data_IF_037662158215
#
_entry.id   IF_037662158215
#
_cell.length_a   1.000
_cell.length_b   1.000
_cell.length_c   1.000
_cell.angle_alpha   90.00
_cell.angle_beta   90.00
_cell.angle_gamma   90.00
#
_symmetry.space_group_name_H-M   'P 1'
#
loop_
_entity.id
_entity.type
_entity.pdbx_description
1 polymer ?
#
# COMPACT_ATOMS: atom_id res chain seq x y z
N UNK A 1 -4.32 27.03 -17.38
CA UNK A 1 -3.23 25.96 -18.18
C UNK A 1 -2.34 25.63 -16.75
N UNK A 2 -2.81 24.62 -16.30
CA UNK A 2 -1.81 23.41 -15.11
C UNK A 2 -2.84 22.52 -14.73
N UNK A 3 -3.47 21.72 -15.72
CA UNK A 3 -3.79 20.35 -15.81
C UNK A 3 -2.94 19.19 -15.00
N UNK A 4 -3.11 18.98 -13.90
CA UNK A 4 -2.49 18.04 -13.23
C UNK A 4 -3.53 17.00 -13.15
N UNK A 5 -3.42 15.61 -14.51
CA UNK A 5 -4.10 15.03 -14.76
C UNK A 5 -3.61 13.65 -14.35
N UNK A 6 -3.18 13.60 -12.57
CA UNK A 6 -3.45 12.17 -11.62
C UNK A 6 -4.17 11.05 -12.53
N UNK A 7 -3.85 10.30 -13.87
CA UNK A 7 -4.22 9.49 -14.39
C UNK A 7 -4.23 8.29 -12.67
N UNK A 8 -4.86 7.76 -12.16
CA UNK A 8 -5.10 6.24 -11.12
C UNK A 8 -5.25 5.41 -12.48
N UNK A 9 -4.18 4.27 -12.23
CA UNK A 9 -4.24 3.15 -12.54
C UNK A 9 -4.81 1.99 -11.52
N UNK A 10 -5.97 1.55 -11.58
CA UNK A 10 -6.51 0.80 -10.55
C UNK A 10 -5.87 -0.43 -11.22
N UNK A 11 -4.88 -1.12 -10.51
CA UNK A 11 -4.69 -2.30 -11.22
C UNK A 11 -5.43 -3.78 -9.78
N UNK A 12 -6.74 -3.93 -10.42
CA UNK A 12 -7.51 -5.20 -9.76
C UNK A 12 -7.95 -6.00 -10.29
N UNK A 13 -6.68 -6.74 -11.15
CA UNK A 13 -6.47 -8.09 -11.80
C UNK A 13 -5.78 -8.95 -11.66
N UNK A 14 -5.79 -9.64 -10.20
CA UNK A 14 -4.92 -11.06 -9.62
C UNK A 14 -5.47 -12.18 -10.48
N UNK A 15 -4.75 -12.33 -11.65
CA UNK A 15 -4.90 -13.66 -12.20
C UNK A 15 -4.02 -14.43 -11.50
N UNK A 16 -4.52 -15.23 -10.69
CA UNK A 16 -3.17 -16.40 -9.86
C UNK A 16 -3.08 -16.98 -11.51
N UNK A 17 -1.84 -16.65 -12.23
CA UNK A 17 -1.50 -18.22 -13.27
C UNK A 17 0.07 -18.35 -12.37
N UNK A 18 0.81 -19.87 -12.96
CA UNK A 18 1.78 -19.96 -11.91
C UNK A 18 3.12 -19.14 -11.68
N UNK A 19 3.54 -18.86 -10.56
CA UNK A 19 4.65 -17.95 -10.57
C UNK A 19 5.61 -19.24 -11.30
N UNK A 20 6.73 -18.46 -12.06
CA UNK A 20 8.00 -19.67 -12.50
C UNK A 20 8.50 -18.87 -11.37
N UNK A 21 8.86 -19.58 -10.55
CA UNK A 21 9.86 -20.12 -9.18
C UNK A 21 11.03 -20.77 -10.05
N UNK A 22 11.58 -20.26 -10.26
CA UNK A 22 13.37 -20.71 -10.90
C UNK A 22 13.94 -20.80 -9.56
N UNK A 23 13.95 -21.97 -8.90
CA UNK A 23 14.87 -21.92 -7.96
C UNK A 23 16.22 -22.64 -7.96
N UNK A 24 16.65 -21.72 -8.39
CA UNK A 24 18.55 -22.33 -8.10
C UNK A 24 18.99 -22.72 -7.07
N UNK A 25 19.58 -24.24 -7.17
CA UNK A 25 19.88 -24.55 -6.10
C UNK A 25 21.52 -24.39 -5.93
N UNK A 26 21.58 -23.92 -4.72
CA UNK A 26 23.80 -23.27 -4.33
C UNK A 26 23.42 -22.73 -3.53
N UNK A 27 23.73 -22.66 -2.07
CA UNK A 27 24.08 -21.81 -1.24
C UNK A 27 24.05 -20.32 -0.95
N UNK A 28 23.90 -19.38 -0.82
CA UNK A 28 24.22 -18.18 -0.53
C UNK A 28 23.58 -17.38 -2.20
N UNK A 29 21.90 -17.58 -1.95
CA UNK A 29 21.33 -17.12 -3.12
C UNK A 29 21.03 -15.41 -3.64
N UNK A 30 21.28 -14.32 -2.79
CA UNK A 30 20.88 -12.85 -2.53
C UNK A 30 21.68 -11.87 -3.70
N UNK A 31 22.63 -12.80 -4.36
CA UNK A 31 23.34 -12.28 -5.46
C UNK A 31 23.28 -13.56 -6.83
N UNK A 32 22.51 -13.72 -7.16
CA UNK A 32 22.92 -14.55 -8.61
C UNK A 32 22.51 -13.70 -9.54
N UNK A 33 22.47 -14.44 -10.96
CA UNK A 33 22.50 -13.31 -12.09
C UNK A 33 20.91 -13.24 -12.14
N UNK A 34 20.21 -14.45 -12.01
CA UNK A 34 18.14 -14.48 -12.27
C UNK A 34 17.79 -12.87 -10.89
N UNK A 35 18.53 -13.66 -9.92
CA UNK A 35 17.99 -12.35 -8.64
C UNK A 35 18.06 -11.06 -9.24
N UNK A 36 19.53 -10.53 -9.83
CA UNK A 36 19.55 -9.40 -9.80
C UNK A 36 18.88 -9.15 -11.48
N UNK A 37 18.82 -9.98 -12.34
CA UNK A 37 17.36 -9.36 -13.39
C UNK A 37 16.36 -9.08 -13.37
N UNK A 38 16.08 -10.04 -11.73
CA UNK A 38 14.14 -9.97 -11.48
C UNK A 38 14.36 -8.23 -10.92
N UNK A 39 15.24 -8.40 -10.18
CA UNK A 39 15.74 -7.32 -9.47
C UNK A 39 15.09 -5.56 -10.06
N UNK A 40 16.38 -5.81 -11.76
CA UNK A 40 16.20 -4.66 -12.49
C UNK A 40 15.09 -4.66 -13.15
N UNK A 41 14.40 -5.81 -13.67
CA UNK A 41 13.07 -5.74 -14.20
C UNK A 41 12.06 -4.88 -13.29
N UNK A 42 11.98 -5.24 -12.15
CA UNK A 42 10.89 -4.98 -11.06
C UNK A 42 11.31 -3.47 -11.08
N UNK A 43 12.38 -3.04 -10.84
CA UNK A 43 12.35 -1.12 -11.05
C UNK A 43 12.26 -0.50 -12.23
N UNK A 44 12.41 -1.34 -13.72
CA UNK A 44 11.84 -0.88 -14.36
C UNK A 44 10.51 -0.76 -15.09
N UNK A 45 9.18 -1.62 -14.11
CA UNK A 45 8.04 -1.94 -14.24
C UNK A 45 7.21 -0.53 -14.03
N UNK A 46 6.23 -0.60 -14.98
CA UNK A 46 5.21 0.89 -14.74
C UNK A 46 4.75 0.84 -13.58
N UNK A 47 3.72 -0.40 -13.30
CA UNK A 47 3.37 -0.68 -11.63
C UNK A 47 4.38 -1.61 -10.86
N UNK A 48 3.89 -1.39 -9.45
CA UNK A 48 4.57 -2.41 -8.16
C UNK A 48 4.02 -2.23 -7.60
N UNK A 49 3.55 -3.53 -6.80
CA UNK A 49 3.25 -3.87 -5.47
C UNK A 49 3.86 -4.31 -4.55
N UNK A 50 4.30 -3.66 -3.17
CA UNK A 50 4.93 -3.30 -2.57
C UNK A 50 4.45 -3.37 -0.91
N UNK A 51 4.63 -4.86 -0.14
CA UNK A 51 4.16 -5.19 1.42
C UNK A 51 5.25 -5.79 1.90
N UNK A 52 5.20 -5.40 3.33
CA UNK A 52 6.47 -6.24 4.42
C UNK A 52 5.41 -7.00 5.21
N UNK A 53 6.27 -8.19 5.50
CA UNK A 53 5.44 -9.50 6.60
C UNK A 53 6.68 -9.69 7.49
N UNK A 54 6.53 -9.38 8.81
CA UNK A 54 7.29 -9.76 10.08
C UNK A 54 7.26 -11.49 10.25
N UNK A 55 8.65 -12.06 10.27
CA UNK A 55 9.39 -12.96 10.21
C UNK A 55 10.06 -13.80 11.56
N UNK A 56 10.41 -14.92 11.77
CA UNK A 56 11.63 -15.34 13.20
C UNK A 56 12.62 -16.36 11.88
N UNK A 57 13.79 -15.61 12.01
CA UNK A 57 15.02 -16.59 11.26
C UNK A 57 15.61 -17.00 12.38
N UNK A 58 16.16 -17.69 13.23
CA UNK A 58 16.81 -18.19 14.15
C UNK A 58 17.06 -17.93 15.12
N UNK A 59 14.99 -17.23 15.95
CA UNK A 59 14.63 -16.12 17.02
C UNK A 59 14.91 -15.52 16.87
N UNK A 60 15.33 -14.87 15.51
CA UNK A 60 15.73 -12.87 15.59
C UNK A 60 14.51 -12.67 14.53
N UNK A 61 14.12 -11.67 14.59
CA UNK A 61 12.83 -11.10 13.88
C UNK A 61 13.92 -10.31 13.07
N UNK A 62 13.16 -11.00 11.34
CA UNK A 62 13.00 -10.04 10.26
C UNK A 62 11.92 -9.58 9.55
N UNK A 63 12.20 -9.05 8.52
CA UNK A 63 11.13 -8.42 7.70
C UNK A 63 11.04 -8.78 6.47
N UNK A 64 10.19 -9.43 5.61
CA UNK A 64 10.41 -9.59 4.55
C UNK A 64 9.95 -8.67 3.54
N UNK A 65 10.41 -8.03 2.85
CA UNK A 65 10.23 -7.04 1.87
C UNK A 65 9.58 -7.38 0.71
N UNK A 66 8.57 -7.11 0.18
CA UNK A 66 8.49 -7.90 -1.54
C UNK A 66 8.02 -6.52 -2.19
N UNK A 67 8.86 -6.88 -3.44
CA UNK A 67 8.05 -5.72 -4.51
C UNK A 67 7.44 -6.88 -5.75
N UNK A 68 5.78 -6.45 -6.12
CA UNK A 68 5.71 -8.01 -7.38
C UNK A 68 5.06 -6.61 -8.53
N UNK A 69 5.05 -7.28 -9.58
CA UNK A 69 4.91 -6.66 -10.75
C UNK A 69 3.59 -7.79 -10.84
N UNK A 70 2.82 -7.49 -12.10
CA UNK A 70 2.34 -8.60 -13.16
C UNK A 70 2.95 -9.88 -13.05
N UNK A 71 4.29 -9.91 -13.41
CA UNK A 71 5.08 -11.05 -14.11
C UNK A 71 5.98 -11.44 -12.64
N UNK A 72 6.61 -10.66 -12.00
CA UNK A 72 7.72 -10.97 -11.13
C UNK A 72 7.65 -10.41 -9.86
N UNK A 73 8.02 -11.68 -8.81
CA UNK A 73 8.31 -10.81 -7.23
C UNK A 73 9.57 -10.81 -6.57
N UNK A 74 10.02 -9.91 -6.25
CA UNK A 74 10.85 -9.88 -5.83
C UNK A 74 10.81 -9.84 -4.08
N UNK A 75 11.67 -11.07 -3.26
CA UNK A 75 11.35 -11.22 -1.85
C UNK A 75 12.78 -10.21 -1.29
N UNK A 76 13.35 -9.92 -0.31
CA UNK A 76 14.42 -9.49 0.83
C UNK A 76 13.92 -9.58 1.62
N UNK A 77 14.75 -10.77 2.67
CA UNK A 77 13.92 -10.25 4.10
C UNK A 77 15.42 -9.77 4.67
N UNK A 78 15.50 -8.86 5.54
CA UNK A 78 15.97 -7.56 6.30
C UNK A 78 15.63 -7.76 7.56
N UNK A 79 17.07 -8.15 8.24
CA UNK A 79 17.08 -8.21 9.47
C UNK A 79 16.74 -6.29 10.07
N UNK A 80 15.54 -6.26 10.90
CA UNK A 80 15.64 -5.36 12.10
C UNK A 80 17.14 -4.69 12.92
N UNK A 81 17.50 -3.59 12.41
CA UNK A 81 18.69 -3.42 13.57
C UNK A 81 18.23 -2.51 14.86
N UNK A 82 18.09 -2.61 16.20
CA UNK A 82 18.95 -1.71 16.80
C UNK A 82 17.67 -1.17 17.33
N UNK A 83 17.63 -0.08 18.06
CA UNK A 83 16.49 0.94 18.52
C UNK A 83 15.71 1.91 17.51
N UNK A 84 16.06 1.65 16.47
CA UNK A 84 15.41 2.55 14.93
C UNK A 84 13.97 2.56 15.82
N UNK A 85 13.08 3.12 15.06
CA UNK A 85 11.87 3.47 14.80
C UNK A 85 11.14 2.86 13.42
N UNK A 86 10.16 2.29 13.62
CA UNK A 86 9.53 0.97 12.60
C UNK A 86 9.98 1.88 10.67
N UNK A 87 9.88 3.24 10.98
CA UNK A 87 9.95 3.68 9.95
C UNK A 87 11.02 4.15 9.66
N UNK A 88 12.42 4.22 10.82
CA UNK A 88 13.47 4.52 10.46
C UNK A 88 14.25 3.10 9.58
N UNK A 89 14.06 2.42 10.39
CA UNK A 89 14.31 0.58 9.59
C UNK A 89 14.04 0.55 8.90
N UNK A 90 12.05 0.83 8.43
CA UNK A 90 12.03 0.46 7.16
C UNK A 90 12.77 1.61 6.20
N UNK A 91 12.93 2.55 6.05
CA UNK A 91 13.79 3.16 4.89
C UNK A 91 15.10 2.89 5.28
N UNK A 92 16.09 2.41 5.86
CA UNK A 92 16.78 1.80 6.12
C UNK A 92 17.07 0.34 4.75
N UNK A 93 16.27 -0.25 5.31
CA UNK A 93 15.54 -1.64 4.37
C UNK A 93 15.70 -1.06 3.04
N UNK A 94 14.53 -0.51 2.93
CA UNK A 94 14.56 -0.13 1.39
C UNK A 94 14.94 0.15 0.38
N UNK A 95 15.91 1.50 1.19
CA UNK A 95 17.50 2.40 0.56
C UNK A 95 18.12 0.99 0.72
N UNK A 96 19.01 -0.14 0.98
CA UNK A 96 19.45 -0.88 0.93
C UNK A 96 19.14 -2.28 -0.42
N UNK A 97 17.63 -2.57 -0.01
CA UNK A 97 17.50 -3.28 -1.02
C UNK A 97 17.74 -2.20 -2.31
N UNK A 98 17.42 -1.47 -1.93
CA UNK A 98 17.60 -0.10 -3.63
C UNK A 98 16.66 -0.51 -4.70
N UNK A 99 15.65 -0.72 -4.33
CA UNK A 99 14.14 -1.35 -5.65
C UNK A 99 13.65 0.39 -5.51
N UNK A 100 13.37 0.79 -4.34
CA UNK A 100 12.32 2.08 -4.27
C UNK A 100 13.33 3.20 -4.45
N UNK A 101 14.35 3.57 -4.21
CA UNK A 101 15.08 4.55 -4.79
C UNK A 101 14.78 4.73 -5.68
N UNK A 102 15.24 3.75 -7.06
CA UNK A 102 15.44 3.76 -8.57
C UNK A 102 14.05 3.86 -8.70
N UNK A 103 12.94 3.13 -8.40
CA UNK A 103 11.84 3.00 -8.84
C UNK A 103 10.77 4.33 -9.29
N UNK A 104 10.07 4.34 -10.72
CA UNK A 104 9.96 5.59 -11.27
C UNK A 104 8.18 5.65 -11.91
N UNK A 105 7.88 4.34 -11.11
CA UNK A 105 6.59 3.65 -11.63
C UNK A 105 5.22 4.20 -10.81
N UNK A 106 4.34 3.73 -10.76
CA UNK A 106 3.55 3.26 -9.99
C UNK A 106 3.62 2.36 -8.89
N UNK A 107 3.67 2.83 -7.45
CA UNK A 107 3.71 1.95 -6.75
C UNK A 107 2.54 1.89 -5.30
N UNK A 108 1.98 0.63 -5.68
CA UNK A 108 0.84 0.03 -4.91
C UNK A 108 1.43 -0.37 -3.37
N UNK A 109 0.81 0.40 -2.50
CA UNK A 109 1.55 -0.04 -1.47
C UNK A 109 0.15 0.11 0.25
N UNK A 110 0.20 -0.18 1.36
CA UNK A 110 -0.61 -0.27 2.43
C UNK A 110 -0.36 1.00 2.92
N UNK A 111 0.05 2.13 2.85
CA UNK A 111 0.39 3.32 3.59
C UNK A 111 1.24 3.51 4.57
N UNK A 112 2.26 2.47 4.48
CA UNK A 112 3.29 2.46 5.16
C UNK A 112 3.94 3.75 5.29
N UNK A 113 4.49 4.71 6.54
CA UNK A 113 4.93 5.34 6.09
C UNK A 113 5.90 6.01 5.84
N UNK A 114 6.54 4.76 5.39
CA UNK A 114 8.13 4.95 4.72
C UNK A 114 7.84 4.86 3.22
N UNK A 115 7.06 4.24 2.76
CA UNK A 115 7.02 4.46 1.47
C UNK A 115 7.05 6.06 0.93
N UNK A 116 6.02 7.11 1.70
CA UNK A 116 5.55 8.29 0.91
C UNK A 116 7.04 9.41 1.04
N UNK A 117 8.43 8.38 1.66
CA UNK A 117 9.88 8.92 1.30
C UNK A 117 9.76 9.42 0.00
N UNK A 118 9.69 8.30 -0.67
CA UNK A 118 9.69 7.94 -1.94
C UNK A 118 9.05 9.27 -2.91
N UNK A 119 9.87 10.32 -3.68
CA UNK A 119 9.28 11.12 -4.47
C UNK A 119 9.47 10.83 -6.20
N UNK A 120 10.38 10.10 -6.35
CA UNK A 120 10.53 9.57 -7.84
C UNK A 120 9.21 8.66 -8.11
N UNK A 121 8.31 7.78 -7.21
CA UNK A 121 7.87 7.11 -7.87
C UNK A 121 6.43 8.02 -7.65
N UNK A 122 5.03 7.46 -7.96
CA UNK A 122 3.69 7.48 -8.32
C UNK A 122 3.75 6.83 -6.89
N UNK A 123 2.34 7.26 -6.17
CA UNK A 123 1.62 6.78 -4.74
C UNK A 123 0.39 5.97 -5.24
N UNK A 124 -0.06 4.96 -5.33
CA UNK A 124 -1.32 4.81 -5.02
C UNK A 124 -1.89 3.71 -3.54
N UNK A 125 -2.96 3.89 -3.58
CA UNK A 125 -2.76 2.97 -2.10
C UNK A 125 -3.76 1.53 -2.41
N UNK A 126 -3.39 0.40 -1.59
CA UNK A 126 -3.77 -0.93 -1.76
C UNK A 126 -5.37 -0.68 -1.27
N UNK A 127 -6.45 -0.88 -2.66
CA UNK A 127 -7.50 -1.15 -1.86
C UNK A 127 -7.95 -2.60 -0.91
N UNK A 128 -7.22 -3.18 -1.40
CA UNK A 128 -7.27 -5.20 -0.78
C UNK A 128 -6.96 -4.34 0.62
N UNK A 129 -5.74 -3.49 1.57
CA UNK A 129 -5.60 -3.15 2.43
C UNK A 129 -6.87 -2.60 3.01
N UNK A 130 -7.30 -1.38 2.08
CA UNK A 130 -8.21 -0.31 2.66
C UNK A 130 -9.54 -0.84 3.03
N UNK A 131 -10.06 -2.07 2.03
CA UNK A 131 -11.33 -3.18 2.35
C UNK A 131 -10.92 -3.63 3.59
N UNK A 132 -9.68 -4.02 3.92
CA UNK A 132 -9.72 -4.82 5.35
C UNK A 132 -9.87 -4.14 6.07
N UNK A 133 -9.38 -2.87 6.47
CA UNK A 133 -9.80 -1.89 7.73
C UNK A 133 -11.19 -1.80 7.31
N UNK A 134 -11.64 -1.22 6.72
CA UNK A 134 -13.00 -0.98 6.53
C UNK A 134 -13.82 -1.97 7.41
N UNK A 135 -13.28 -3.35 6.80
CA UNK A 135 -14.49 -4.66 7.16
C UNK A 135 -14.50 -4.42 8.92
N UNK A 136 -13.04 -4.12 9.01
CA UNK A 136 -13.04 -4.05 10.73
C UNK A 136 -13.68 -3.17 11.39
N UNK A 137 -14.04 -2.06 10.15
CA UNK A 137 -14.68 -0.97 11.24
C UNK A 137 -16.31 -1.36 11.52
N UNK A 138 -16.38 -1.74 10.15
CA UNK A 138 -17.80 -2.33 10.20
C UNK A 138 -18.23 -3.42 11.07
N UNK A 139 -17.39 -4.19 11.18
CA UNK A 139 -17.92 -5.33 12.32
C UNK A 139 -17.69 -4.92 13.37
N UNK A 140 -16.34 -4.12 14.02
CA UNK A 140 -16.07 -4.04 15.39
C UNK A 140 -17.16 -2.55 15.97
N UNK A 141 -16.83 -1.51 15.06
CA UNK A 141 -17.40 -0.31 15.56
C UNK A 141 -18.88 -0.46 14.47
N UNK A 142 -19.28 -0.63 13.96
CA UNK A 142 -20.72 -0.56 13.26
C UNK A 142 -20.75 0.53 12.70
N UNK A 143 -19.90 0.92 11.42
CA UNK A 143 -19.91 2.76 11.22
C UNK A 143 -20.51 2.56 9.92
N UNK A 144 -21.14 3.31 9.64
CA UNK A 144 -22.21 3.31 8.53
C UNK A 144 -21.49 3.89 7.10
N UNK A 145 -20.65 4.57 7.52
CA UNK A 145 -19.84 5.21 6.67
C UNK A 145 -19.02 4.19 6.01
N UNK A 146 -18.28 3.34 7.01
CA UNK A 146 -16.88 2.44 6.50
C UNK A 146 -17.89 1.25 5.60
N UNK A 147 -19.21 1.12 5.12
CA UNK A 147 -19.36 0.24 4.56
C UNK A 147 -20.46 0.61 3.25
N UNK A 148 -20.52 1.89 3.47
CA UNK A 148 -20.82 2.52 2.28
C UNK A 148 -19.52 3.02 1.55
N UNK A 149 -18.22 3.20 1.82
CA UNK A 149 -16.87 3.20 1.30
C UNK A 149 -16.39 2.13 0.22
N UNK A 150 -16.73 0.98 1.70
CA UNK A 150 -16.35 -0.61 1.07
C UNK A 150 -17.33 -0.88 -0.59
N UNK A 151 -18.27 -0.23 -0.51
CA UNK A 151 -19.47 -0.28 -1.61
C UNK A 151 -18.62 0.65 -2.78
N UNK A 152 -18.62 1.54 -2.64
CA UNK A 152 -17.58 2.41 -3.64
C UNK A 152 -16.91 2.70 -3.73
N UNK A 153 -15.64 1.52 -3.32
CA UNK A 153 -14.60 0.90 -3.97
C UNK A 153 -15.04 0.02 -5.22
N UNK A 154 -16.13 -1.16 -4.26
CA UNK A 154 -15.87 -2.47 -5.14
C UNK A 154 -16.99 -1.98 -6.64
N UNK A 155 -17.91 -1.23 -6.44
CA UNK A 155 -18.21 -0.54 -7.38
C UNK A 155 -17.83 0.73 -8.27
N UNK A 156 -16.55 0.91 -8.13
CA UNK A 156 -15.61 1.89 -8.50
C UNK A 156 -14.80 0.93 -9.76
N UNK A 157 -14.40 -0.56 -9.00
CA UNK A 157 -13.54 -1.86 -9.57
C UNK A 157 -14.18 -2.20 -10.90
N UNK A 158 -15.52 -2.73 -10.53
CA UNK A 158 -17.01 -3.27 -11.46
C UNK A 158 -16.72 -2.44 -12.47
N UNK A 159 -16.96 -0.92 -12.26
CA UNK A 159 -16.73 0.44 -13.39
C UNK A 159 -15.96 -0.19 -14.76
N UNK A 160 -14.65 -0.10 -13.64
CA UNK A 160 -13.65 -0.38 -14.34
C UNK A 160 -13.01 -1.75 -15.23
N UNK A 161 -13.38 -2.65 -14.82
CA UNK A 161 -13.20 -3.64 -15.21
C UNK A 161 -14.49 -4.16 -16.64
N UNK A 162 -15.67 -3.38 -16.03
CA UNK A 162 -16.41 -3.23 -17.69
C UNK A 162 -15.96 -2.39 -18.24
N UNK A 163 -15.28 -1.40 -18.08
CA UNK A 163 -14.74 -0.30 -19.91
C UNK A 163 -13.69 -1.12 -19.91
N UNK A 164 -12.72 -1.99 -19.30
CA UNK A 164 -11.88 -2.55 -19.89
C UNK A 164 -12.17 -3.87 -20.82
N UNK A 165 -13.53 -4.12 -20.40
CA UNK A 165 -13.91 -5.30 -21.04
C UNK A 165 -14.62 -5.21 -22.30
N UNK A 166 -14.90 -3.52 -22.28
CA UNK A 166 -15.41 -2.83 -23.21
C UNK A 166 -13.85 -2.32 -24.83
N UNK A 167 -13.05 -2.66 -24.52
CA UNK A 167 -12.21 -2.20 -25.01
C UNK A 167 -11.16 -0.54 -24.71
N UNK A 168 -11.89 0.33 -23.68
CA UNK A 168 -11.62 1.40 -23.00
C UNK A 168 -10.17 0.90 -21.92
N UNK A 169 -9.23 2.35 -22.38
CA UNK A 169 -8.28 2.25 -21.24
C UNK A 169 -8.47 2.90 -20.07
N UNK A 170 -9.34 3.63 -19.84
CA UNK A 170 -10.25 4.50 -18.68
C UNK A 170 -11.30 4.31 -18.68
N UNK A 171 -11.77 4.82 -17.91
CA UNK A 171 -13.33 5.78 -17.38
C UNK A 171 -13.83 6.84 -17.72
N UNK A 172 -14.66 7.59 -18.15
CA UNK A 172 -14.94 8.47 -19.00
C UNK A 172 -14.91 9.88 -17.70
N UNK A 173 -15.07 11.05 -17.92
CA UNK A 173 -14.69 12.24 -17.20
C UNK A 173 -15.65 12.01 -16.22
N UNK A 174 -16.99 12.58 -16.53
CA UNK A 174 -18.39 11.85 -15.54
C UNK A 174 -18.41 11.18 -14.42
N UNK A 175 -17.92 10.01 -15.40
CA UNK A 175 -17.79 8.57 -14.21
C UNK A 175 -16.72 9.02 -13.25
N UNK A 176 -15.89 9.32 -13.78
CA UNK A 176 -14.45 9.80 -12.23
C UNK A 176 -14.79 10.68 -11.62
N UNK A 177 -15.63 11.57 -12.22
CA UNK A 177 -16.03 12.79 -11.14
C UNK A 177 -17.10 12.37 -10.33
N UNK A 178 -18.54 11.47 -10.71
CA UNK A 178 -19.19 10.87 -9.94
C UNK A 178 -18.56 10.19 -8.83
N UNK A 179 -18.15 9.12 -8.91
CA UNK A 179 -16.96 8.25 -7.89
C UNK A 179 -16.56 9.33 -6.85
N UNK A 180 -15.72 10.05 -7.24
CA UNK A 180 -14.84 11.33 -6.73
C UNK A 180 -15.54 11.72 -5.62
N UNK A 181 -16.89 12.43 -6.01
CA UNK A 181 -17.94 13.11 -5.38
C UNK A 181 -18.58 12.06 -4.29
N UNK A 182 -18.77 11.17 -4.38
CA UNK A 182 -19.40 9.95 -3.91
C UNK A 182 -18.42 9.74 -2.78
N UNK A 183 -16.95 9.21 -3.43
CA UNK A 183 -15.83 9.06 -2.07
C UNK A 183 -15.72 10.39 -1.24
N UNK A 184 -15.97 11.61 -1.64
CA UNK A 184 -15.51 12.71 -0.78
C UNK A 184 -16.84 12.96 0.19
N UNK A 185 -17.80 12.63 0.06
CA UNK A 185 -19.30 12.71 0.37
C UNK A 185 -19.38 11.77 1.60
N UNK A 186 -18.71 10.49 1.57
CA UNK A 186 -18.48 9.38 2.70
C UNK A 186 -17.34 9.63 3.60
N UNK A 187 -16.05 10.47 3.13
CA UNK A 187 -15.34 10.51 3.84
C UNK A 187 -15.83 12.07 4.94
N UNK A 188 -16.55 12.56 4.17
CA UNK A 188 -17.42 13.79 5.60
C UNK A 188 -18.25 12.91 6.37
N UNK A 189 -18.85 12.14 5.79
CA UNK A 189 -19.68 11.02 6.97
C UNK A 189 -18.74 10.56 8.15
N UNK A 190 -17.83 9.99 7.46
CA UNK A 190 -16.35 9.48 8.46
C UNK A 190 -15.82 9.82 9.21
N UNK A 191 -15.22 11.26 9.32
CA UNK A 191 -14.95 12.34 9.76
C UNK A 191 -15.62 13.17 10.59
N UNK A 192 -17.36 13.39 10.48
CA UNK A 192 -18.36 13.15 11.03
C UNK A 192 -18.40 12.50 12.24
N UNK A 193 -18.80 11.29 12.29
CA UNK A 193 -18.80 10.63 12.77
C UNK A 193 -17.42 10.32 14.31
N UNK A 194 -16.83 10.26 13.31
CA UNK A 194 -15.14 10.24 14.00
C UNK A 194 -14.27 11.71 14.34
N UNK A 195 -14.94 12.30 15.16
CA UNK A 195 -14.06 13.70 15.50
C UNK A 195 -13.10 13.73 16.07
N UNK A 196 -12.11 14.53 15.72
CA UNK A 196 -10.85 14.70 16.65
C UNK A 196 -10.84 15.09 17.86
N UNK A 197 -10.00 14.42 18.55
CA UNK A 197 -10.07 15.04 19.92
C UNK A 197 -9.71 16.02 20.17
N UNK A 198 -10.65 17.12 20.92
CA UNK A 198 -10.01 18.27 21.11
C UNK A 198 -9.06 18.84 21.87
N UNK A 199 -7.96 19.20 21.82
CA UNK A 199 -6.47 19.10 22.75
C UNK A 199 -7.13 20.01 23.81
N UNK A 200 -7.50 19.85 24.62
CA UNK A 200 -7.64 20.80 26.05
C UNK A 200 -6.83 19.98 26.64
N UNK A 201 -5.43 20.47 26.68
CA UNK A 201 -4.51 20.10 27.76
C UNK A 201 -4.34 21.29 29.20
N UNK A 202 -4.87 21.17 30.26
CA UNK A 202 -4.71 21.77 31.01
C UNK A 202 -2.95 22.38 31.42
N UNK A 203 -2.84 23.68 31.55
CA UNK A 203 -0.80 24.03 31.77
C UNK A 203 -0.62 22.93 33.14
N UNK A 204 0.60 22.15 32.54
CA UNK A 204 1.19 21.68 33.43
C UNK A 204 1.47 19.93 33.74
N UNK A 205 0.86 19.36 33.16
CA UNK A 205 0.81 17.78 33.27
C UNK A 205 1.72 17.35 32.18
N UNK A 206 3.44 17.18 32.17
CA UNK A 206 4.07 16.62 31.46
C UNK A 206 3.84 15.06 31.75
N UNK A 207 3.26 14.39 30.86
CA UNK A 207 2.86 13.31 30.52
C UNK A 207 2.01 12.65 29.67
N UNK A 208 2.77 11.19 28.88
CA UNK A 208 2.31 10.93 28.05
C UNK A 208 0.73 10.60 28.24
N UNK A 209 -0.22 10.95 28.06
CA UNK A 209 -1.52 10.61 28.13
C UNK A 209 -2.11 9.07 27.14
N UNK A 210 -2.62 8.28 28.22
CA UNK A 210 -2.72 6.88 27.79
C UNK A 210 -3.60 6.74 26.45
N UNK A 211 -3.35 6.69 25.54
CA UNK A 211 -4.03 6.30 24.43
C UNK A 211 -4.92 5.87 24.47
N UNK A 212 -6.25 6.30 24.46
CA UNK A 212 -7.83 4.78 24.32
C UNK A 212 -7.06 3.51 23.59
N UNK A 213 -7.55 2.31 23.79
CA UNK A 213 -6.92 1.39 22.80
C UNK A 213 -7.01 1.72 21.40
N UNK A 214 -5.90 2.33 20.41
CA UNK A 214 -6.02 2.43 19.40
C UNK A 214 -6.48 0.76 18.54
N UNK A 215 -7.25 0.81 17.89
CA UNK A 215 -7.67 -0.19 17.26
C UNK A 215 -6.11 -0.18 16.40
N UNK A 216 -4.96 -1.01 16.69
CA UNK A 216 -3.29 -1.38 16.49
C UNK A 216 -3.54 -1.87 15.07
N UNK A 217 -3.74 -0.53 14.11
CA UNK A 217 -3.19 -0.96 13.07
C UNK A 217 -1.81 -0.19 12.91
#
# INVERSE_FOLDING_TARGET
MNGNDSCWPMCLNYRSRPVAAEFCRGGGHYGCASYRAIKAAVIEAEVGHADETGFYIKGRRHWLHTVSTEELTYYEPHARWGKETPCQAGQKATDEIGILPQFTGTLVHDAWATYFRYQLLLHALCNAHHLRDLTAIVENDQQQWAALMIACLLSAKELVAAAWQAGETRLSADCRERIHQLYEAIVCLGLAENPLPVSHSPPGKRGRRKRPKRATW
#
